data_IF_282796091427
#
_entry.id   IF_282796091427
#
_cell.length_a   1.000
_cell.length_b   1.000
_cell.length_c   1.000
_cell.angle_alpha   90.00
_cell.angle_beta   90.00
_cell.angle_gamma   90.00
#
_symmetry.space_group_name_H-M   'P 1'
#
loop_
_entity.id
_entity.type
_entity.pdbx_description
1 polymer ?
#
# COMPACT_ATOMS: atom_id res chain seq x y z
N UNK A 1 -45.00 -3.84 53.88
CA UNK A 1 -43.49 -3.19 53.10
C UNK A 1 -43.39 -4.67 51.83
N UNK A 2 -43.11 -4.12 50.84
CA UNK A 2 -42.15 -4.83 49.85
C UNK A 2 -43.06 -5.72 48.52
N UNK A 3 -43.35 -4.26 47.95
CA UNK A 3 -44.03 -4.69 46.09
C UNK A 3 -43.21 -3.14 46.00
N UNK A 4 -42.87 -1.86 46.16
CA UNK A 4 -42.67 -0.97 45.36
C UNK A 4 -40.84 -1.07 44.67
N UNK A 5 -40.29 -1.78 45.30
CA UNK A 5 -38.86 -1.69 44.82
C UNK A 5 -38.08 -2.74 43.98
N UNK A 6 -38.55 -3.71 43.79
CA UNK A 6 -37.99 -4.35 42.54
C UNK A 6 -38.54 -3.52 40.58
N UNK A 7 -39.35 -2.74 40.91
CA UNK A 7 -40.21 -2.20 39.26
C UNK A 7 -38.82 -1.28 38.97
N UNK A 8 -38.29 -0.94 39.77
CA UNK A 8 -37.47 0.29 39.61
C UNK A 8 -35.87 -0.25 38.50
N UNK A 9 -35.47 -1.42 39.37
CA UNK A 9 -34.38 -2.20 38.57
C UNK A 9 -34.44 -2.93 37.20
N UNK A 10 -35.61 -3.37 37.29
CA UNK A 10 -35.85 -4.52 35.85
C UNK A 10 -36.06 -2.70 34.84
N UNK A 11 -36.52 -1.85 34.64
CA UNK A 11 -36.43 -0.69 33.90
C UNK A 11 -35.09 -0.22 33.72
N UNK A 12 -34.17 0.26 34.78
CA UNK A 12 -32.47 0.17 34.21
C UNK A 12 -32.05 -0.55 33.71
N UNK A 13 -32.33 -2.29 34.12
CA UNK A 13 -31.29 -2.96 33.30
C UNK A 13 -31.58 -3.12 31.37
N UNK A 14 -33.21 -2.79 31.28
CA UNK A 14 -33.99 -2.62 30.21
C UNK A 14 -32.95 -1.37 29.01
N UNK A 15 -32.75 -0.35 29.74
CA UNK A 15 -32.20 0.65 29.43
C UNK A 15 -30.83 0.49 28.76
N UNK A 16 -30.30 -0.19 29.91
CA UNK A 16 -28.84 -0.29 29.54
C UNK A 16 -28.30 -1.45 28.10
N UNK A 17 -29.40 -2.19 28.23
CA UNK A 17 -29.45 -3.21 26.64
C UNK A 17 -29.62 -2.57 25.49
N UNK A 18 -30.32 -1.77 25.59
CA UNK A 18 -30.41 -1.05 24.21
C UNK A 18 -29.21 -0.06 23.92
N UNK A 19 -28.92 0.66 24.67
CA UNK A 19 -27.53 1.37 24.61
C UNK A 19 -26.50 0.65 24.15
N UNK A 20 -26.20 -0.56 24.81
CA UNK A 20 -25.36 -1.90 24.13
C UNK A 20 -25.15 -2.11 22.97
N UNK A 21 -26.59 -2.15 22.47
CA UNK A 21 -26.66 -2.88 21.26
C UNK A 21 -26.94 -1.55 20.02
N UNK A 22 -26.71 -0.38 20.66
CA UNK A 22 -26.84 0.91 19.70
C UNK A 22 -24.74 0.81 19.51
N UNK A 23 -23.91 0.76 20.07
CA UNK A 23 -22.95 0.61 20.14
C UNK A 23 -21.88 -0.50 19.44
N UNK A 24 -22.73 -1.50 19.59
CA UNK A 24 -22.02 -2.61 18.85
C UNK A 24 -22.05 -1.95 17.24
N UNK A 25 -23.44 -1.88 16.48
CA UNK A 25 -23.61 -1.38 15.32
C UNK A 25 -23.03 -0.19 14.76
N UNK A 26 -22.15 0.33 15.57
CA UNK A 26 -21.10 1.27 14.39
C UNK A 26 -19.72 0.71 14.85
N UNK A 27 -19.37 -0.37 14.37
CA UNK A 27 -18.19 -0.64 14.59
C UNK A 27 -17.91 0.15 12.68
N UNK A 28 -16.89 0.98 12.35
CA UNK A 28 -16.38 1.40 12.01
C UNK A 28 -15.95 0.51 10.68
N UNK A 29 -16.87 0.14 9.88
CA UNK A 29 -16.45 -0.06 8.29
C UNK A 29 -15.40 0.59 8.08
N UNK A 30 -13.93 1.02 8.63
CA UNK A 30 -13.18 1.13 7.98
C UNK A 30 -12.96 0.72 6.35
N UNK A 31 -13.23 1.09 5.56
CA UNK A 31 -13.15 0.96 4.11
C UNK A 31 -11.23 0.98 4.14
N UNK A 32 -10.24 0.75 4.55
CA UNK A 32 -9.35 0.15 4.74
C UNK A 32 -8.97 0.08 2.86
N UNK A 33 -8.79 0.41 2.38
CA UNK A 33 -8.58 0.09 1.21
C UNK A 33 -7.76 -1.09 1.65
N UNK A 34 -7.44 -2.11 1.49
CA UNK A 34 -6.51 -3.22 1.93
C UNK A 34 -5.55 -2.80 0.28
N UNK A 35 -4.37 -2.15 0.87
CA UNK A 35 -2.60 -2.17 0.26
C UNK A 35 -2.76 -3.35 -1.08
N UNK A 36 -2.74 -3.22 -1.98
CA UNK A 36 -3.13 -3.85 -3.67
C UNK A 36 -1.39 -4.65 -3.09
N UNK A 37 -1.29 -5.89 -3.03
CA UNK A 37 -0.82 -6.80 -2.70
C UNK A 37 0.40 -6.59 -3.99
N UNK A 38 1.66 -6.54 -3.79
CA UNK A 38 3.18 -6.72 -4.59
C UNK A 38 2.69 -7.36 -5.98
N UNK A 39 2.10 -8.96 -5.92
CA UNK A 39 1.92 -9.97 -6.61
C UNK A 39 0.52 -9.74 -7.36
N UNK A 40 -0.61 -8.94 -7.00
CA UNK A 40 -1.50 -8.60 -7.79
C UNK A 40 -1.42 -7.63 -8.52
N UNK A 41 -0.44 -6.58 -8.16
CA UNK A 41 -0.30 -5.31 -8.68
C UNK A 41 0.77 -5.38 -9.75
N UNK A 42 1.77 -6.17 -9.59
CA UNK A 42 2.79 -6.82 -11.20
C UNK A 42 2.14 -8.21 -11.53
N UNK A 43 0.97 -8.48 -11.60
CA UNK A 43 0.03 -9.52 -12.51
C UNK A 43 0.59 -9.27 -13.30
N UNK A 44 0.55 -8.71 -14.47
CA UNK A 44 0.73 -8.66 -15.84
C UNK A 44 2.44 -8.98 -16.20
N UNK A 45 3.43 -8.40 -15.55
CA UNK A 45 4.54 -8.57 -16.15
C UNK A 45 4.84 -9.80 -15.14
N UNK A 46 4.51 -10.20 -14.14
CA UNK A 46 4.91 -12.03 -13.48
C UNK A 46 4.58 -12.80 -14.36
N UNK A 47 3.13 -12.40 -14.79
CA UNK A 47 2.62 -13.48 -15.55
C UNK A 47 3.43 -13.53 -17.14
N UNK A 48 3.96 -12.26 -17.45
CA UNK A 48 4.93 -12.64 -18.92
C UNK A 48 6.39 -13.10 -18.64
N UNK A 49 6.45 -12.60 -17.39
CA UNK A 49 8.43 -12.88 -17.34
C UNK A 49 8.86 -14.01 -16.53
N UNK A 50 7.96 -14.65 -15.98
CA UNK A 50 8.16 -15.78 -14.94
C UNK A 50 8.93 -16.75 -15.86
N UNK A 51 9.91 -17.79 -16.02
CA UNK A 51 10.39 -18.57 -16.36
C UNK A 51 10.42 -20.09 -15.66
N UNK A 52 10.85 -20.04 -14.42
CA UNK A 52 10.75 -20.80 -13.19
C UNK A 52 9.99 -21.75 -12.51
N UNK A 53 8.39 -22.03 -13.40
CA UNK A 53 7.12 -22.18 -13.01
C UNK A 53 7.36 -23.27 -12.33
N UNK A 54 7.80 -24.42 -12.85
CA UNK A 54 8.05 -25.40 -12.34
C UNK A 54 8.40 -25.28 -10.55
N UNK A 55 9.69 -24.81 -10.90
CA UNK A 55 10.35 -24.68 -9.54
C UNK A 55 10.00 -24.09 -8.50
N UNK A 56 9.11 -22.75 -8.66
CA UNK A 56 8.22 -21.69 -8.22
C UNK A 56 7.03 -23.04 -7.63
N UNK A 57 6.07 -23.97 -8.13
CA UNK A 57 5.27 -25.00 -7.83
C UNK A 57 5.76 -25.73 -7.16
N UNK A 58 6.86 -26.27 -7.11
CA UNK A 58 7.27 -26.98 -6.02
C UNK A 58 7.37 -26.36 -4.90
N UNK A 59 8.16 -25.24 -4.57
CA UNK A 59 8.67 -24.78 -3.49
C UNK A 59 6.88 -24.46 -2.82
N UNK A 60 6.13 -23.68 -3.29
CA UNK A 60 4.80 -23.53 -3.11
C UNK A 60 4.26 -24.72 -2.48
N UNK A 61 4.48 -25.81 -3.41
CA UNK A 61 3.65 -26.98 -2.58
C UNK A 61 4.39 -27.45 -1.33
N UNK A 62 5.82 -27.60 -1.31
CA UNK A 62 6.58 -27.33 0.60
C UNK A 62 5.47 -26.50 0.95
N UNK A 63 5.42 -25.23 1.02
CA UNK A 63 4.72 -24.72 1.46
C UNK A 63 3.18 -24.61 2.02
N UNK A 64 2.69 -25.53 1.00
CA UNK A 64 1.23 -26.12 1.56
C UNK A 64 0.15 -24.61 0.70
N UNK A 65 0.99 -24.03 -0.02
CA UNK A 65 0.05 -23.15 -0.78
C UNK A 65 -0.34 -23.67 -1.85
N UNK A 66 -0.16 -24.45 -2.48
CA UNK A 66 -0.67 -25.45 -3.59
C UNK A 66 -0.59 -26.67 -3.23
N UNK A 67 -1.83 -27.44 -3.43
CA UNK A 67 -2.14 -29.01 -3.52
C UNK A 67 -1.55 -29.69 -4.44
N UNK A 68 -1.08 -31.25 -4.64
CA UNK A 68 -0.80 -31.68 -5.55
C UNK A 68 -1.76 -31.72 -6.49
N UNK A 69 -2.84 -31.91 -6.56
CA UNK A 69 -4.05 -32.08 -7.48
C UNK A 69 -3.68 -30.44 -8.42
N UNK A 70 -3.40 -29.47 -7.96
CA UNK A 70 -3.61 -27.71 -8.07
C UNK A 70 -2.12 -27.96 -8.99
N UNK A 71 -0.92 -28.60 -8.23
CA UNK A 71 -0.05 -28.68 -8.76
C UNK A 71 0.29 -29.03 -10.38
N UNK A 72 -0.38 -30.78 -10.36
CA UNK A 72 -0.70 -31.33 -11.47
C UNK A 72 -1.47 -30.72 -12.46
N UNK A 73 -2.38 -29.67 -12.23
CA UNK A 73 -3.08 -29.02 -12.96
C UNK A 73 -2.85 -28.25 -13.55
N UNK A 74 -1.90 -27.26 -12.62
CA UNK A 74 -1.54 -25.91 -13.35
C UNK A 74 -0.40 -26.65 -14.19
N UNK A 75 0.44 -27.05 -13.84
CA UNK A 75 1.62 -28.06 -15.01
C UNK A 75 1.48 -28.34 -16.38
N UNK A 76 0.04 -29.25 -16.06
CA UNK A 76 -0.69 -29.75 -17.63
C UNK A 76 -1.30 -28.20 -18.43
N UNK A 77 -0.97 -27.32 -18.37
CA UNK A 77 -1.38 -25.96 -18.71
C UNK A 77 0.09 -26.14 -20.16
N UNK A 78 -0.47 -25.90 -21.10
CA UNK A 78 0.20 -25.68 -22.81
C UNK A 78 1.47 -25.06 -22.83
N UNK A 79 1.21 -23.57 -22.15
CA UNK A 79 2.29 -22.46 -21.70
C UNK A 79 2.30 -21.96 -20.56
N UNK A 80 3.77 -21.66 -20.70
CA UNK A 80 3.89 -21.05 -18.90
C UNK A 80 3.09 -20.14 -18.48
N UNK A 81 2.47 -19.04 -19.47
CA UNK A 81 1.82 -18.23 -18.80
C UNK A 81 0.37 -18.45 -18.71
N UNK A 82 -0.10 -19.40 -19.35
CA UNK A 82 -1.34 -20.26 -18.17
C UNK A 82 -1.17 -20.42 -17.11
N UNK A 83 -0.24 -21.06 -17.30
CA UNK A 83 0.65 -22.05 -16.16
C UNK A 83 0.36 -20.99 -14.66
N UNK A 84 0.88 -19.64 -14.85
CA UNK A 84 0.70 -18.42 -14.01
C UNK A 84 -0.54 -17.65 -13.73
N UNK A 85 -1.21 -17.86 -15.12
CA UNK A 85 -2.24 -17.48 -15.42
C UNK A 85 -3.24 -18.42 -14.11
N UNK A 86 -3.36 -19.62 -14.10
CA UNK A 86 -3.80 -20.73 -13.19
C UNK A 86 -3.93 -20.69 -11.83
N UNK A 87 -1.82 -20.51 -11.55
CA UNK A 87 -1.90 -20.23 -10.20
C UNK A 87 -2.32 -19.05 -9.86
N UNK A 88 -2.43 -17.97 -10.51
CA UNK A 88 -3.02 -16.65 -9.84
C UNK A 88 -4.81 -16.82 -9.78
N UNK A 89 -5.19 -17.88 -10.71
CA UNK A 89 -6.76 -17.77 -10.43
C UNK A 89 -7.57 -18.87 -9.53
N UNK A 90 -6.78 -19.71 -9.22
CA UNK A 90 -6.81 -20.82 -8.24
C UNK A 90 -6.24 -20.43 -7.04
N UNK A 91 -4.72 -20.90 -6.53
CA UNK A 91 -4.35 -20.93 -5.21
C UNK A 91 -3.95 -19.49 -5.03
N UNK A 92 -3.17 -18.69 -5.66
CA UNK A 92 -3.11 -17.67 -4.84
C UNK A 92 -4.29 -16.77 -4.59
N UNK A 93 -5.53 -17.04 -5.41
CA UNK A 93 -6.48 -16.57 -4.83
C UNK A 93 -7.21 -17.02 -3.82
N UNK A 94 -7.68 -18.19 -3.10
CA UNK A 94 -7.75 -18.84 -2.71
C UNK A 94 -7.29 -18.91 -1.29
N UNK A 95 -5.29 -18.95 -1.01
CA UNK A 95 -4.72 -18.78 -0.36
C UNK A 95 -4.72 -17.33 0.54
N UNK A 96 -5.18 -16.40 -0.21
CA UNK A 96 -5.00 -14.84 0.61
C UNK A 96 -4.15 -13.91 0.58
N UNK A 97 -3.69 -13.38 1.50
CA UNK A 97 -2.18 -12.60 1.37
C UNK A 97 -1.64 -13.68 1.84
N UNK A 98 -1.26 -14.27 3.00
CA UNK A 98 -0.33 -15.18 3.27
C UNK A 98 -0.01 -16.07 2.11
N UNK A 99 -0.68 -16.63 1.02
CA UNK A 99 0.11 -17.28 0.51
C UNK A 99 0.46 -16.45 -0.79
N UNK A 100 0.62 -15.25 -1.17
CA UNK A 100 0.72 -14.43 -1.99
C UNK A 100 1.99 -13.92 -1.31
N UNK A 101 1.96 -13.81 0.17
CA UNK A 101 3.79 -13.51 1.19
C UNK A 101 4.29 -14.41 0.69
N UNK A 102 4.43 -15.52 0.68
CA UNK A 102 4.44 -17.15 0.49
C UNK A 102 5.49 -16.61 -0.66
N UNK A 103 4.53 -16.70 -2.12
CA UNK A 103 4.69 -16.44 -3.21
C UNK A 103 6.01 -15.65 -3.86
N UNK A 104 5.65 -14.53 -3.09
CA UNK A 104 6.48 -13.38 -2.83
C UNK A 104 8.11 -13.85 -2.63
N UNK A 105 8.26 -14.33 -1.41
CA UNK A 105 9.54 -14.66 -0.82
C UNK A 105 10.26 -15.99 -1.87
N UNK A 106 9.08 -16.81 -2.23
CA UNK A 106 9.63 -17.74 -3.57
C UNK A 106 10.76 -17.17 -4.96
N UNK A 107 9.62 -16.43 -5.58
CA UNK A 107 9.97 -15.43 -6.29
C UNK A 107 11.36 -14.38 -5.95
N UNK A 108 11.61 -14.14 -4.62
CA UNK A 108 13.13 -13.43 -4.38
C UNK A 108 13.99 -14.58 -4.54
N UNK A 109 13.73 -15.89 -4.17
CA UNK A 109 14.91 -16.81 -4.55
C UNK A 109 15.01 -16.93 -5.52
N UNK A 110 14.03 -17.43 -6.28
CA UNK A 110 14.19 -18.30 -7.56
C UNK A 110 14.21 -17.08 -8.71
N UNK A 111 13.84 -16.23 -8.96
CA UNK A 111 13.38 -14.90 -9.57
C UNK A 111 14.30 -13.37 -8.82
N UNK A 112 15.69 -13.01 -8.32
CA UNK A 112 15.91 -12.26 -7.77
C UNK A 112 15.81 -10.63 -8.94
N UNK A 113 16.05 -11.32 -9.85
CA UNK A 113 16.27 -9.56 -10.68
C UNK A 113 15.20 -9.34 -11.31
N UNK A 114 14.21 -10.75 -11.09
CA UNK A 114 13.02 -10.17 -11.90
C UNK A 114 12.05 -9.27 -10.72
N UNK A 115 12.60 -9.73 -9.90
CA UNK A 115 11.73 -8.82 -8.16
C UNK A 115 12.26 -7.13 -8.34
N UNK A 116 13.33 -7.46 -8.43
CA UNK A 116 14.45 -6.32 -8.49
C UNK A 116 13.67 -5.16 -9.31
N UNK A 117 14.02 -5.99 -10.33
CA UNK A 117 13.29 -5.16 -11.82
C UNK A 117 11.86 -4.51 -11.68
N UNK A 118 10.61 -5.17 -11.02
CA UNK A 118 9.68 -4.73 -10.83
C UNK A 118 9.64 -3.55 -10.02
N UNK A 119 10.70 -4.04 -9.03
CA UNK A 119 10.85 -2.91 -7.53
C UNK A 119 10.90 -1.95 -8.31
N UNK A 120 11.91 -1.81 -9.08
CA UNK A 120 12.49 -0.82 -9.57
C UNK A 120 12.00 0.04 -10.64
N UNK A 121 10.91 -0.65 -11.20
CA UNK A 121 9.83 0.32 -12.06
C UNK A 121 8.76 0.95 -10.97
N UNK A 122 8.37 0.73 -9.97
CA UNK A 122 7.52 1.51 -8.77
C UNK A 122 8.43 2.42 -8.43
N UNK A 123 7.54 3.75 -8.25
CA UNK A 123 8.16 4.97 -7.09
C UNK A 123 8.09 4.07 -5.90
N UNK A 124 9.01 3.80 -5.23
CA UNK A 124 9.23 3.26 -4.06
C UNK A 124 9.21 4.03 -2.87
N UNK A 125 8.10 3.92 -2.13
CA UNK A 125 7.19 4.39 -0.98
C UNK A 125 8.05 5.19 -0.60
N UNK A 126 9.43 5.25 0.05
CA UNK A 126 10.87 5.92 0.36
C UNK A 126 10.53 7.54 -0.66
N UNK A 127 10.83 7.30 -1.91
CA UNK A 127 10.50 8.42 -2.60
C UNK A 127 9.53 8.87 -2.95
N UNK A 128 8.01 8.13 -2.61
CA UNK A 128 6.72 8.85 -2.73
C UNK A 128 6.15 9.63 -2.07
N UNK A 129 7.18 9.20 -0.33
CA UNK A 129 6.74 9.91 0.70
C UNK A 129 8.40 10.75 1.30
N UNK A 130 9.18 11.15 0.31
CA UNK A 130 10.61 11.81 0.99
C UNK A 130 10.05 13.05 1.37
N UNK A 131 8.95 14.06 0.98
CA UNK A 131 8.92 14.98 1.18
C UNK A 131 8.31 14.95 3.36
N UNK A 132 7.44 13.83 3.20
CA UNK A 132 7.07 13.38 4.72
C UNK A 132 7.88 13.14 5.44
N UNK A 133 9.03 12.39 5.01
CA UNK A 133 10.02 11.68 5.57
C UNK A 133 11.17 12.85 6.26
N UNK A 134 11.56 13.73 5.15
CA UNK A 134 12.46 14.76 5.52
C UNK A 134 12.20 15.85 6.83
N UNK A 135 10.54 16.10 6.79
CA UNK A 135 9.88 17.16 7.65
C UNK A 135 9.64 15.93 8.93
N UNK A 136 9.59 14.41 8.88
CA UNK A 136 9.15 13.72 10.43
C UNK A 136 10.19 13.07 11.00
N UNK A 137 10.89 12.88 10.23
CA UNK A 137 11.96 11.73 10.75
C UNK A 137 12.81 12.24 11.74
N UNK A 138 12.40 11.60 13.55
CA UNK A 138 12.81 11.99 14.75
C UNK A 138 14.30 12.01 14.79
N UNK A 139 14.99 10.98 14.62
CA UNK A 139 16.44 10.54 14.36
C UNK A 139 17.25 10.38 13.70
N UNK A 140 17.60 11.05 12.53
CA UNK A 140 18.94 10.82 11.70
C UNK A 140 19.89 9.48 12.22
N UNK A 141 20.32 9.73 13.04
CA UNK A 141 21.69 8.82 13.64
C UNK A 141 21.27 7.84 14.02
N UNK A 142 20.22 7.43 15.11
CA UNK A 142 19.86 6.15 14.54
C UNK A 142 19.34 5.37 13.75
N UNK A 143 18.81 5.90 12.91
CA UNK A 143 18.67 5.31 11.49
C UNK A 143 19.86 4.74 10.60
N UNK A 144 21.02 6.28 10.57
CA UNK A 144 22.26 5.80 10.16
C UNK A 144 23.27 4.39 10.52
N UNK A 145 23.21 4.19 12.13
CA UNK A 145 23.68 3.23 12.60
C UNK A 145 23.27 1.81 12.27
N UNK A 146 21.89 2.19 12.30
CA UNK A 146 21.27 0.51 11.25
C UNK A 146 21.45 0.14 10.36
N UNK A 147 21.60 1.11 9.40
CA UNK A 147 21.81 1.40 7.63
C UNK A 147 23.19 1.07 8.01
N UNK A 148 24.52 1.90 8.66
CA UNK A 148 25.85 1.34 8.66
C UNK A 148 25.92 -0.38 8.75
N UNK A 149 25.53 -0.76 9.81
CA UNK A 149 25.49 -2.02 9.89
C UNK A 149 25.15 -3.26 9.13
N UNK A 150 23.39 -2.78 8.08
CA UNK A 150 23.44 -3.93 7.59
C UNK A 150 24.12 -3.23 6.00
N UNK A 151 25.51 -2.21 6.21
CA UNK A 151 26.36 -2.19 4.95
C UNK A 151 25.44 -1.41 3.30
N UNK A 152 24.54 -0.51 3.99
CA UNK A 152 23.87 0.70 3.02
C UNK A 152 24.05 1.68 2.59
N UNK A 153 25.43 2.42 3.73
CA UNK A 153 26.01 3.60 3.94
C UNK A 153 27.44 3.31 3.83
N UNK A 154 28.37 3.70 3.61
CA UNK A 154 29.59 3.89 4.26
C UNK A 154 29.97 4.74 5.48
N UNK A 155 31.33 4.24 5.89
CA UNK A 155 31.39 5.64 7.40
C UNK A 155 31.47 7.00 6.83
N UNK A 156 31.89 6.94 5.61
CA UNK A 156 32.35 8.23 4.96
C UNK A 156 31.20 8.69 4.39
N UNK A 157 30.09 8.17 4.04
CA UNK A 157 28.76 8.89 4.15
C UNK A 157 27.98 9.31 5.10
N UNK A 158 28.54 7.82 6.00
CA UNK A 158 27.81 8.43 7.53
C UNK A 158 28.53 9.76 8.42
N UNK A 159 29.05 9.97 8.01
CA UNK A 159 30.29 11.01 8.87
C UNK A 159 29.45 12.35 7.83
N UNK A 160 29.51 12.61 6.15
CA UNK A 160 29.08 12.95 5.35
C UNK A 160 27.51 13.73 5.84
N UNK A 161 26.69 12.69 6.14
CA UNK A 161 25.52 12.99 6.93
C UNK A 161 25.28 13.54 7.83
N UNK A 162 26.02 13.00 8.78
CA UNK A 162 26.06 13.92 10.36
C UNK A 162 26.84 15.35 10.14
N UNK A 163 27.18 15.56 9.32
CA UNK A 163 28.22 16.59 9.06
C UNK A 163 27.16 18.09 8.93
N UNK A 164 26.09 17.69 8.13
CA UNK A 164 25.28 18.46 8.13
C UNK A 164 24.47 19.27 8.84
N UNK A 165 23.88 20.56 8.90
CA UNK A 165 23.78 21.96 9.71
C UNK A 165 22.76 21.15 10.15
N UNK A 166 20.81 20.62 9.32
CA UNK A 166 20.17 20.50 9.95
C UNK A 166 19.75 19.36 10.01
N UNK A 167 18.68 18.39 10.60
CA UNK A 167 18.36 17.46 10.34
C UNK A 167 17.65 17.08 9.29
N UNK A 168 17.25 18.25 8.26
CA UNK A 168 16.48 17.90 7.17
C UNK A 168 17.08 17.77 6.07
N UNK A 169 18.48 18.28 5.99
CA UNK A 169 20.07 18.50 5.25
C UNK A 169 20.49 17.29 5.33
N UNK A 170 20.43 16.58 6.86
CA UNK A 170 20.91 15.18 7.11
C UNK A 170 20.32 14.34 6.38
N UNK A 171 18.68 14.53 6.38
CA UNK A 171 17.72 13.51 5.29
C UNK A 171 18.21 13.99 4.15
N UNK A 172 17.90 14.84 3.34
CA UNK A 172 17.74 15.17 2.38
C UNK A 172 19.42 14.68 1.40
N UNK A 173 20.51 14.73 2.31
CA UNK A 173 21.90 13.92 1.75
C UNK A 173 21.90 12.89 1.98
N UNK A 174 20.90 12.27 2.79
CA UNK A 174 20.86 10.27 3.24
C UNK A 174 19.86 9.94 1.68
N UNK A 175 18.75 10.68 1.21
CA UNK A 175 18.74 10.54 -0.09
C UNK A 175 19.41 10.62 -1.17
N UNK A 176 20.43 11.86 -1.16
CA UNK A 176 20.87 11.92 -2.49
C UNK A 176 22.00 11.31 -2.91
N UNK A 177 22.89 10.91 -1.94
CA UNK A 177 24.15 10.31 -1.53
C UNK A 177 23.37 8.97 -1.42
N UNK A 178 23.54 8.47 -0.08
CA UNK A 178 23.52 6.95 0.10
C UNK A 178 22.84 5.93 -0.86
N UNK A 179 21.06 6.87 -0.29
CA UNK A 179 20.49 5.96 -1.01
C UNK A 179 19.93 5.80 -2.38
N UNK A 180 20.25 7.14 -3.06
CA UNK A 180 20.99 7.07 -4.00
C UNK A 180 21.63 6.06 -4.93
N UNK A 181 22.47 5.47 -4.16
CA UNK A 181 23.67 4.79 -4.55
C UNK A 181 23.54 3.48 -4.14
N UNK A 182 22.54 3.15 -3.40
CA UNK A 182 22.61 1.75 -2.78
C UNK A 182 21.32 0.72 -3.50
N UNK A 183 20.59 1.95 -4.89
CA UNK A 183 19.24 1.26 -5.47
C UNK A 183 18.42 0.92 -4.22
N UNK A 184 16.92 0.37 -4.84
CA UNK A 184 15.40 -0.74 -4.21
C UNK A 184 16.43 -1.09 -3.22
N UNK A 185 17.25 -1.54 -3.04
CA UNK A 185 17.87 -2.60 -1.64
C UNK A 185 18.22 -1.68 -0.53
N UNK A 186 19.03 -0.51 -1.16
CA UNK A 186 19.25 0.31 0.30
C UNK A 186 17.59 0.75 0.59
N UNK A 187 17.02 1.44 -0.30
CA UNK A 187 15.23 1.63 0.09
C UNK A 187 14.96 0.95 0.80
N UNK A 188 14.71 -0.49 0.55
CA UNK A 188 14.14 -1.56 1.42
C UNK A 188 14.30 -1.54 2.69
N UNK A 189 15.60 -1.84 2.74
CA UNK A 189 16.29 -1.57 4.35
C UNK A 189 16.03 -0.58 5.42
N UNK A 190 16.43 0.95 4.58
CA UNK A 190 16.10 1.86 4.88
C UNK A 190 14.20 2.09 5.69
N UNK A 191 13.87 1.61 5.10
CA UNK A 191 11.99 1.93 5.05
C UNK A 191 11.78 0.50 6.22
N UNK A 192 12.27 -0.73 5.99
CA UNK A 192 12.84 -1.64 7.63
C UNK A 192 13.43 -0.97 9.02
N UNK A 193 14.31 -0.20 8.71
CA UNK A 193 14.63 0.59 9.92
C UNK A 193 13.83 1.38 10.30
N UNK A 194 13.15 2.36 9.32
CA UNK A 194 11.64 3.31 10.02
C UNK A 194 10.64 2.42 10.38
N UNK A 195 9.93 1.40 10.11
CA UNK A 195 9.28 0.38 10.47
C UNK A 195 9.73 0.07 12.10
N UNK A 196 10.89 -0.23 12.59
CA UNK A 196 12.09 -0.61 13.96
C UNK A 196 11.56 1.47 14.41
N UNK A 197 12.17 1.98 13.72
CA UNK A 197 12.05 3.37 14.80
C UNK A 197 11.11 3.92 14.74
N UNK A 198 10.29 4.14 13.54
CA UNK A 198 8.95 5.06 13.52
C UNK A 198 8.20 4.55 13.68
N UNK A 199 7.40 3.42 13.73
CA UNK A 199 6.51 2.25 13.34
C UNK A 199 4.75 3.36 13.13
N UNK A 200 5.01 4.47 14.05
CA UNK A 200 3.91 5.48 13.97
C UNK A 200 3.65 6.23 12.69
N UNK A 201 5.01 6.96 12.21
CA UNK A 201 5.51 7.40 11.43
C UNK A 201 5.15 6.73 9.60
N UNK A 202 5.57 5.60 9.69
CA UNK A 202 5.08 4.76 8.80
C UNK A 202 3.49 4.39 8.57
N UNK A 203 2.81 4.21 9.79
CA UNK A 203 1.42 3.78 9.38
C UNK A 203 0.81 4.73 9.45
N UNK A 204 1.03 5.51 9.50
CA UNK A 204 0.50 7.59 9.09
C UNK A 204 0.42 7.74 7.81
N UNK A 205 1.86 7.57 7.15
CA UNK A 205 1.86 7.65 5.42
C UNK A 205 2.02 6.49 4.85
N UNK A 206 1.09 5.42 4.98
CA UNK A 206 0.81 4.30 4.25
C UNK A 206 -0.82 4.70 4.32
N UNK A 207 -1.40 5.58 5.21
CA UNK A 207 -2.69 6.07 5.22
C UNK A 207 -2.68 7.27 3.79
N UNK A 208 -1.69 8.18 4.21
CA UNK A 208 -2.14 9.52 3.31
C UNK A 208 -2.24 9.07 2.10
N UNK A 209 -1.72 7.52 1.37
CA UNK A 209 -2.10 7.46 0.31
C UNK A 209 -3.37 7.44 -1.00
N UNK A 210 -4.34 7.93 0.32
CA UNK A 210 -5.81 8.00 0.07
C UNK A 210 -6.59 9.40 -0.52
N UNK A 211 -6.16 10.01 0.33
CA UNK A 211 -6.60 11.81 0.11
C UNK A 211 -5.83 12.22 -1.70
N UNK A 212 -4.42 11.97 -1.78
CA UNK A 212 -4.45 12.26 -2.92
C UNK A 212 -5.29 11.91 -4.37
N UNK A 213 -5.66 11.00 -4.80
CA UNK A 213 -6.63 10.69 -5.68
C UNK A 213 -7.90 11.22 -6.04
N UNK A 214 -8.30 11.64 -4.84
CA UNK A 214 -9.58 12.65 -4.73
C UNK A 214 -9.36 14.08 -5.40
N UNK A 215 -7.99 14.37 -5.07
CA UNK A 215 -7.48 15.68 -6.10
C UNK A 215 -7.26 15.40 -7.46
N UNK A 216 -6.57 14.54 -8.29
CA UNK A 216 -6.62 14.59 -9.13
C UNK A 216 -7.41 14.95 -10.13
N UNK A 217 -8.70 13.91 -9.87
CA UNK A 217 -9.91 14.01 -10.85
C UNK A 217 -10.66 15.26 -10.47
N UNK A 218 -10.44 16.01 -9.82
CA UNK A 218 -11.39 17.61 -9.42
C UNK A 218 -10.79 18.34 -10.25
N UNK A 219 -9.51 18.35 -10.92
CA UNK A 219 -8.82 19.34 -11.91
C UNK A 219 -9.08 19.43 -13.49
N UNK A 220 -9.80 18.28 -13.76
CA UNK A 220 -9.84 18.02 -15.14
C UNK A 220 -11.52 18.20 -15.55
N UNK A 221 -12.37 18.89 -14.38
CA UNK A 221 -13.76 19.14 -14.71
C UNK A 221 -14.14 20.58 -14.56
N UNK A 222 -13.12 21.57 -14.41
CA UNK A 222 -13.17 23.36 -15.07
C UNK A 222 -12.84 23.67 -15.86
N UNK A 223 -12.20 22.89 -17.38
CA UNK A 223 -12.64 23.71 -18.39
C UNK A 223 -12.66 22.86 -19.60
N UNK A 224 -13.71 22.81 -20.04
CA UNK A 224 -14.45 22.64 -21.72
C UNK A 224 -15.92 22.97 -21.12
N UNK A 225 -16.76 24.37 -21.04
CA UNK A 225 -17.63 24.65 -21.93
C UNK A 225 -18.25 24.03 -23.28
N UNK A 226 -19.12 23.15 -23.58
CA UNK A 226 -19.74 22.93 -24.50
C UNK A 226 -20.36 23.72 -25.34
N UNK A 227 -19.72 24.55 -26.55
CA UNK A 227 -20.37 25.56 -27.53
C UNK A 227 -21.72 24.93 -28.36
N UNK A 228 -22.78 24.60 -27.55
CA UNK A 228 -23.95 24.08 -28.27
C UNK A 228 -25.18 24.94 -27.17
N UNK A 229 -25.19 25.92 -26.43
CA UNK A 229 -26.35 26.85 -25.89
C UNK A 229 -26.40 27.85 -26.38
N UNK A 230 -26.95 27.74 -27.69
CA UNK A 230 -27.95 29.10 -28.02
C UNK A 230 -28.99 29.13 -27.68
N UNK A 231 -29.40 30.76 -26.73
CA UNK A 231 -30.34 30.86 -26.04
C UNK A 231 -31.11 31.51 -27.22
N UNK A 232 -32.58 30.63 -27.36
CA UNK A 232 -33.42 31.09 -28.32
C UNK A 232 -34.07 32.34 -27.96
N UNK A 233 -34.06 33.94 -28.72
CA UNK A 233 -34.64 35.04 -28.29
C UNK A 233 -36.47 34.97 -28.22
N UNK A 234 -36.71 35.25 -27.37
CA UNK A 234 -38.37 35.08 -26.94
C UNK A 234 -38.53 36.38 -27.32
N UNK A 235 -39.27 36.52 -27.90
CA UNK A 235 -40.03 38.09 -28.46
C UNK A 235 -40.75 39.09 -27.71
N UNK A 236 -40.42 40.02 -27.97
CA UNK A 236 -40.98 41.64 -27.15
C UNK A 236 -42.58 41.29 -27.07
N UNK A 237 -42.90 41.43 -25.98
CA UNK A 237 -44.44 42.41 -25.65
C UNK A 237 -44.35 42.97 -24.60
N UNK A 238 -44.48 44.45 -24.39
CA UNK A 238 -45.06 45.52 -24.06
C UNK A 238 -45.03 46.86 -24.12
N UNK A 239 -46.06 47.07 -24.70
CA UNK A 239 -46.35 48.81 -25.38
C UNK A 239 -46.00 49.76 -24.04
N UNK A 240 -46.41 50.83 -24.14
CA UNK A 240 -47.56 52.11 -24.44
C UNK A 240 -47.38 52.94 -25.00
N UNK A 241 -47.95 53.38 -25.69
CA UNK A 241 -48.85 55.20 -25.82
C UNK A 241 -47.61 56.35 -26.48
N UNK A 242 -47.98 57.10 -27.33
CA UNK A 242 -48.80 57.71 -27.50
C UNK A 242 -48.84 58.13 -29.26
#
# INVERSE_FOLDING_TARGET
MSKKMKSGFLKRKASQRKAEREKKGRQLVTFSKKEEHFVDRHRSSLIQRISSVAAILDQLLDHKVVSQEQYDTILAKATRQDQVRELYSGPLRSSGTRGKDIFLSVLEELEPFLIEDLRGQEEHFVDRHRSSLIQRISSVAAILDQLLDQKVVSQEQYDTILAKATRQDQVRELYSGALRSSGTRGKDIFLSVLEETDHLLIEDLRGQGSERLVRADLHHFIIHTPASWQPRRIYHNSSPKM
#
